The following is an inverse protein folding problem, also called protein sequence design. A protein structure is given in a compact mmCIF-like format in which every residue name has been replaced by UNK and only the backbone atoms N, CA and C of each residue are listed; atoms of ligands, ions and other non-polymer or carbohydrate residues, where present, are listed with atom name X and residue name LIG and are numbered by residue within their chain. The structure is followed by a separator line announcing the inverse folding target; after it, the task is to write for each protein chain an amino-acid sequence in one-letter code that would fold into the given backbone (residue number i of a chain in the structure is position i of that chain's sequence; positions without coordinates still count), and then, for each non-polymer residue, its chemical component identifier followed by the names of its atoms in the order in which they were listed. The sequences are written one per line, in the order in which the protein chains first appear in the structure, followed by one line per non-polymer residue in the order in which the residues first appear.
data_IF_745605848277
#
_entry.id   IF_745605848277
#
_cell.length_a   1.000
_cell.length_b   1.000
_cell.length_c   1.000
_cell.angle_alpha   90.00
_cell.angle_beta   90.00
_cell.angle_gamma   90.00
#
_symmetry.space_group_name_H-M   'P 1'
#
loop_
_entity.id
_entity.type
_entity.pdbx_description
1 polymer ?
#
# COMPACT_ATOMS: atom_id res chain seq x y z
N UNK A 1 -10.77 -7.69 -0.89
CA UNK A 1 -10.13 -6.63 -0.95
C UNK A 1 -9.75 -6.47 0.59
N UNK A 2 -10.74 -5.99 1.31
CA UNK A 2 -10.79 -5.88 2.71
C UNK A 2 -10.19 -6.73 3.90
N UNK A 3 -10.35 -8.20 3.11
CA UNK A 3 -9.66 -9.28 4.28
C UNK A 3 -7.77 -9.31 4.01
N UNK A 4 -7.39 -8.73 3.14
CA UNK A 4 -6.01 -8.44 3.05
C UNK A 4 -5.00 -7.70 3.49
N UNK A 5 -5.80 -6.62 4.38
CA UNK A 5 -5.41 -5.30 4.82
C UNK A 5 -4.76 -5.69 5.97
N UNK A 6 -5.62 -6.38 6.97
CA UNK A 6 -5.46 -7.24 8.32
C UNK A 6 -4.21 -8.33 8.19
N UNK A 7 -4.19 -8.98 6.96
CA UNK A 7 -3.35 -9.95 6.88
C UNK A 7 -2.25 -9.66 6.43
N UNK A 8 -2.05 -8.26 5.77
CA UNK A 8 -0.45 -7.37 5.20
C UNK A 8 -0.52 -7.03 6.48
N UNK A 9 -1.10 -6.74 7.63
CA UNK A 9 -0.30 -5.87 9.15
C UNK A 9 0.32 -7.37 9.92
N UNK A 10 -0.59 -8.36 9.82
CA UNK A 10 -0.10 -9.31 10.58
C UNK A 10 0.87 -10.07 10.39
N UNK A 11 1.02 -9.73 8.91
CA UNK A 11 2.36 -10.61 8.05
C UNK A 11 3.65 -9.64 8.57
N UNK A 12 3.53 -8.38 8.59
CA UNK A 12 4.58 -7.18 9.02
C UNK A 12 5.35 -7.56 10.30
N UNK A 13 3.76 -7.84 11.20
CA UNK A 13 3.98 -7.95 12.67
C UNK A 13 4.85 -9.03 12.85
N UNK A 14 4.54 -10.24 11.83
CA UNK A 14 4.98 -11.59 12.33
C UNK A 14 6.90 -11.82 11.76
N UNK A 15 6.96 -10.46 10.88
CA UNK A 15 8.55 -10.89 10.16
C UNK A 15 9.47 -9.57 10.56
N UNK A 16 9.10 -8.75 11.57
CA UNK A 16 9.43 -7.21 11.83
C UNK A 16 9.37 -7.38 13.42
N UNK A 17 10.63 -7.97 14.23
CA UNK A 17 10.27 -7.76 15.62
C UNK A 17 10.77 -6.59 16.47
N UNK A 18 10.84 -5.55 15.39
CA UNK A 18 10.16 -4.29 15.96
C UNK A 18 8.83 -4.22 16.03
N UNK A 19 7.87 -4.54 15.31
CA UNK A 19 6.84 -4.11 15.38
C UNK A 19 6.03 -4.57 16.79
N UNK A 20 5.49 -3.53 17.59
CA UNK A 20 5.14 -3.97 18.92
C UNK A 20 3.50 -4.23 18.69
N UNK A 21 2.45 -3.45 18.23
CA UNK A 21 1.35 -3.60 17.75
C UNK A 21 0.80 -3.49 16.38
N UNK A 22 -0.57 -3.73 16.26
CA UNK A 22 -1.26 -3.26 15.09
C UNK A 22 -1.27 -1.95 14.74
N UNK A 23 -1.68 -1.00 15.81
CA UNK A 23 -1.63 0.04 15.72
C UNK A 23 -0.48 1.06 15.12
N UNK A 24 0.55 1.38 16.08
CA UNK A 24 1.83 1.03 15.48
C UNK A 24 2.08 0.87 13.69
N UNK A 25 1.56 -0.38 13.54
CA UNK A 25 1.91 -0.79 12.06
C UNK A 25 1.10 -0.08 11.36
N UNK A 26 -0.28 0.04 11.55
CA UNK A 26 -1.10 1.12 10.94
C UNK A 26 -0.66 2.41 10.64
N UNK A 27 -0.14 3.04 11.60
CA UNK A 27 0.01 4.51 11.43
C UNK A 27 1.35 5.01 10.81
N UNK A 28 2.35 3.98 11.48
CA UNK A 28 3.72 3.98 10.96
C UNK A 28 4.48 3.55 10.16
N UNK A 29 4.25 2.58 9.30
CA UNK A 29 4.89 1.94 8.19
C UNK A 29 4.45 2.24 6.93
N UNK A 30 5.40 3.08 6.66
CA UNK A 30 5.09 3.99 5.28
C UNK A 30 5.01 2.55 3.87
N UNK A 31 5.83 1.65 4.00
CA UNK A 31 5.72 0.35 3.21
C UNK A 31 4.44 -0.66 3.28
N UNK A 32 3.34 -0.15 4.26
CA UNK A 32 2.40 -0.83 4.44
C UNK A 32 0.92 0.43 3.67
N UNK A 33 1.61 1.47 3.48
CA UNK A 33 0.73 2.77 3.23
C UNK A 33 0.43 2.60 1.66
N UNK A 34 2.35 2.69 1.36
CA UNK A 34 2.31 2.32 0.01
C UNK A 34 1.89 1.56 -0.85
N UNK A 35 1.72 0.37 0.01
CA UNK A 35 1.15 -1.04 -0.74
C UNK A 35 -0.32 -0.81 -1.06
N UNK A 36 -1.24 -0.30 0.22
CA UNK A 36 -2.41 -0.18 0.44
C UNK A 36 -3.30 1.15 -0.95
N UNK A 37 -2.30 2.15 -0.71
CA UNK A 37 -2.18 3.16 -1.54
C UNK A 37 -2.07 2.74 -3.19
N UNK A 38 -0.97 2.30 -3.67
CA UNK A 38 -1.09 1.41 -5.06
C UNK A 38 -2.40 0.20 -4.76
N UNK A 39 -2.88 -0.02 -4.26
CA UNK A 39 -3.93 -0.98 -4.37
C UNK A 39 -5.02 -0.27 -5.34
N UNK A 40 -5.04 0.83 -4.69
CA UNK A 40 -5.99 1.69 -5.19
C UNK A 40 -6.22 2.71 -6.38
N UNK A 41 -4.54 3.19 -6.44
CA UNK A 41 -4.19 3.55 -7.69
C UNK A 41 -4.09 2.66 -8.99
N UNK A 42 -3.75 0.84 -8.51
CA UNK A 42 -3.96 0.19 -9.15
C UNK A 42 -5.55 -0.40 -9.82
N UNK A 43 -6.35 -0.05 -8.97
CA UNK A 43 -7.92 -0.22 -8.99
C UNK A 43 -8.09 0.90 -10.27
N UNK A 44 -7.98 2.01 -10.19
CA UNK A 44 -7.87 3.28 -10.62
C UNK A 44 -7.33 3.10 -12.38
N UNK A 45 -6.42 2.78 -12.14
CA UNK A 45 -5.96 2.08 -13.09
C UNK A 45 -6.32 1.32 -14.20
N UNK A 46 -6.88 0.62 -13.78
CA UNK A 46 -7.86 -1.09 -14.52
C UNK A 46 -8.84 -0.16 -15.06
N UNK A 47 -9.50 0.51 -14.27
CA UNK A 47 -10.51 1.36 -14.39
C UNK A 47 -10.59 2.60 -15.37
N UNK A 48 -9.77 2.49 -16.28
CA UNK A 48 -9.48 3.27 -17.05
C UNK A 48 -9.20 5.12 -16.50
N UNK A 49 -8.71 5.21 -15.99
CA UNK A 49 -8.80 6.48 -14.96
C UNK A 49 -7.12 6.85 -15.00
N UNK A 50 -6.40 6.98 -15.82
CA UNK A 50 -5.41 6.62 -15.64
C UNK A 50 -5.14 7.75 -14.86
N UNK A 51 -4.95 9.41 -15.45
CA UNK A 51 -4.40 10.42 -14.62
C UNK A 51 -4.55 10.01 -13.32
N UNK A 52 -6.21 10.63 -12.68
CA UNK A 52 -6.18 10.21 -11.63
C UNK A 52 -5.09 9.26 -10.74
N UNK A 53 -4.78 7.76 -11.07
CA UNK A 53 -4.29 6.93 -10.87
C UNK A 53 -2.53 7.31 -10.86
N UNK A 54 -2.53 8.52 -11.52
CA UNK A 54 -0.53 8.16 -11.43
C UNK A 54 -0.57 9.83 -10.88
N UNK A 55 -1.75 10.67 -10.64
CA UNK A 55 -2.09 11.85 -9.58
C UNK A 55 -1.73 11.43 -8.11
N UNK A 56 -2.43 10.00 -8.03
CA UNK A 56 -2.44 9.46 -6.32
C UNK A 56 -1.03 8.90 -6.06
N UNK A 57 -0.85 8.02 -7.58
CA UNK A 57 0.35 7.26 -6.86
C UNK A 57 1.54 8.56 -7.26
N UNK A 58 1.81 9.34 -7.50
CA UNK A 58 2.93 10.42 -6.88
C UNK A 58 2.24 11.34 -5.62
N UNK A 59 1.47 11.47 -5.17
CA UNK A 59 0.74 11.79 -3.54
C UNK A 59 1.42 10.68 -2.50
N UNK A 60 1.13 9.13 -3.27
CA UNK A 60 1.38 7.91 -2.26
C UNK A 60 3.29 7.96 -2.20
N UNK A 61 3.81 8.67 -3.07
CA UNK A 61 5.29 8.78 -3.42
C UNK A 61 5.43 9.72 -2.54
N UNK A 62 5.14 11.21 -2.55
CA UNK A 62 5.20 12.00 -1.41
C UNK A 62 5.02 11.95 -0.48
N UNK A 63 4.06 10.87 0.55
CA UNK A 63 4.02 10.88 1.51
C UNK A 63 4.82 9.57 2.27
N UNK A 64 5.07 8.61 1.19
CA UNK A 64 6.09 6.80 1.74
C UNK A 64 7.00 7.15 1.29
N UNK A 65 7.54 8.17 0.63
CA UNK A 65 9.01 8.51 -0.35
C UNK A 65 8.93 6.62 -1.26
N UNK A 66 7.70 6.31 -1.08
CA UNK A 66 8.13 5.00 -2.34
C UNK A 66 7.13 4.80 -3.48
N UNK A 67 8.15 4.86 -4.23
CA UNK A 67 7.39 5.09 -5.65
C UNK A 67 6.75 3.78 -6.22
N UNK A 68 5.87 3.63 -6.23
CA UNK A 68 4.72 2.40 -7.01
C UNK A 68 3.76 3.11 -8.47
N UNK A 69 4.29 2.56 -9.53
CA UNK A 69 3.53 2.27 -10.66
C UNK A 69 2.35 2.15 -10.50
N UNK A 70 1.28 2.34 -10.99
CA UNK A 70 -0.19 2.24 -10.78
C UNK A 70 -0.67 1.35 -11.71
N UNK A 71 -0.16 0.54 -12.49
CA UNK A 71 0.06 -0.57 -13.68
C UNK A 71 1.11 -1.96 -12.99
N UNK A 72 1.70 -1.16 -12.02
CA UNK A 72 2.46 -2.36 -11.55
C UNK A 72 1.29 -3.43 -10.92
N UNK A 73 1.87 -5.07 -11.16
CA UNK A 73 0.86 -6.05 -10.24
C UNK A 73 1.97 -6.57 -9.12
N UNK A 74 1.03 -6.34 -8.04
CA UNK A 74 1.67 -7.02 -6.82
C UNK A 74 0.55 -8.22 -6.55
N UNK A 75 1.40 -9.54 -6.20
CA UNK A 75 0.77 -10.90 -6.13
C UNK A 75 0.73 -10.66 -4.84
N UNK A 76 -0.46 -11.53 -4.29
CA UNK A 76 -0.61 -11.96 -2.97
C UNK A 76 0.28 -13.23 -2.28
N UNK A 77 0.39 -12.63 -1.01
CA UNK A 77 1.26 -13.74 -0.20
C UNK A 77 0.23 -14.75 0.45
#
# INVERSE_FOLDING_TARGET
MLSSLFEDVDAIIARDPAARHRLEVITCYPGLHAIWLHRLNHALWNLGLKWPARFLASLARFLTNIEIHPGARIGRR
#
